data_IF_079506330043
#
_entry.id   IF_079506330043
#
_cell.length_a   1.000
_cell.length_b   1.000
_cell.length_c   1.000
_cell.angle_alpha   90.00
_cell.angle_beta   90.00
_cell.angle_gamma   90.00
#
_symmetry.space_group_name_H-M   'P 1'
#
loop_
_entity.id
_entity.type
_entity.pdbx_description
1 polymer ?
#
# COMPACT_ATOMS: atom_id res chain seq x y z
N UNK A 1 -31.98 -0.16 -61.09
CA UNK A 1 -30.88 0.03 -59.74
C UNK A 1 -30.00 -1.21 -59.82
N UNK A 2 -28.74 -1.08 -60.35
CA UNK A 2 -28.01 -1.97 -59.87
C UNK A 2 -28.74 -3.82 -60.49
N UNK A 3 -27.40 -3.82 -61.74
CA UNK A 3 -25.70 -4.22 -61.93
C UNK A 3 -25.81 -5.72 -61.43
N UNK A 4 -25.63 -6.85 -62.24
CA UNK A 4 -24.82 -7.88 -61.76
C UNK A 4 -23.15 -7.71 -61.30
N UNK A 5 -22.21 -8.38 -60.91
CA UNK A 5 -21.25 -8.70 -61.23
C UNK A 5 -20.84 -9.90 -60.36
N UNK A 6 -20.30 -11.04 -61.29
CA UNK A 6 -19.09 -12.55 -60.37
C UNK A 6 -17.90 -12.31 -60.67
N UNK A 7 -17.42 -12.58 -59.90
CA UNK A 7 -16.51 -14.14 -60.08
C UNK A 7 -15.14 -14.08 -59.11
N UNK A 8 -14.86 -15.40 -58.88
CA UNK A 8 -14.18 -16.39 -58.33
C UNK A 8 -12.58 -15.79 -57.80
N UNK A 9 -11.90 -16.10 -57.03
CA UNK A 9 -10.71 -16.77 -56.70
C UNK A 9 -10.26 -17.50 -55.12
N UNK A 10 -9.64 -18.47 -55.34
CA UNK A 10 -8.84 -18.94 -54.39
C UNK A 10 -7.74 -18.47 -53.80
N UNK A 11 -7.48 -18.22 -52.45
CA UNK A 11 -6.30 -18.51 -51.66
C UNK A 11 -6.81 -19.30 -50.74
N UNK A 12 -6.34 -20.61 -50.51
CA UNK A 12 -6.35 -22.11 -49.42
C UNK A 12 -4.76 -21.22 -48.92
N UNK A 13 -4.69 -20.68 -47.55
CA UNK A 13 -3.23 -20.57 -47.31
C UNK A 13 -3.35 -19.21 -46.75
N UNK A 14 -3.72 -19.25 -45.20
CA UNK A 14 -3.22 -18.78 -44.06
C UNK A 14 -4.17 -19.47 -42.85
N UNK A 15 -3.66 -20.06 -42.40
CA UNK A 15 -3.55 -21.39 -41.16
C UNK A 15 -2.57 -20.76 -40.14
N UNK A 16 -2.94 -20.88 -39.49
CA UNK A 16 -1.61 -20.47 -38.32
C UNK A 16 -0.88 -19.17 -38.06
N UNK A 17 -1.80 -18.18 -37.67
CA UNK A 17 -0.55 -17.46 -36.93
C UNK A 17 -1.29 -16.94 -35.63
N UNK A 18 -0.98 -17.25 -34.66
CA UNK A 18 -0.79 -16.78 -33.35
C UNK A 18 -1.59 -16.36 -32.46
N UNK A 19 -2.08 -17.92 -31.86
CA UNK A 19 -2.60 -18.36 -30.80
C UNK A 19 -1.33 -18.00 -29.91
N UNK A 20 -0.44 -17.12 -29.84
CA UNK A 20 0.52 -16.44 -28.64
C UNK A 20 -0.26 -16.36 -27.58
N UNK A 21 -0.72 -17.50 -27.01
CA UNK A 21 -1.37 -17.50 -26.08
C UNK A 21 -0.29 -16.63 -25.04
N UNK A 22 -0.72 -15.36 -24.42
CA UNK A 22 -0.34 -15.10 -23.10
C UNK A 22 0.04 -16.06 -22.11
N UNK A 23 0.91 -16.85 -21.67
CA UNK A 23 1.35 -17.42 -20.81
C UNK A 23 0.55 -17.04 -19.42
N UNK A 24 0.01 -17.28 -18.76
CA UNK A 24 -0.09 -16.87 -17.76
C UNK A 24 0.99 -16.50 -16.57
N UNK A 25 1.18 -15.32 -16.38
CA UNK A 25 2.01 -15.28 -15.26
C UNK A 25 1.90 -15.49 -13.81
N UNK A 26 2.10 -16.89 -14.08
CA UNK A 26 1.48 -17.47 -12.95
C UNK A 26 2.81 -17.25 -11.38
N UNK A 27 2.15 -16.22 -10.18
CA UNK A 27 2.99 -16.04 -9.35
C UNK A 27 3.06 -16.77 -8.31
N UNK A 28 3.96 -17.76 -7.72
CA UNK A 28 3.57 -18.37 -6.41
C UNK A 28 3.88 -17.70 -5.48
N UNK A 29 1.92 -18.39 -5.34
CA UNK A 29 1.76 -17.93 -3.39
C UNK A 29 2.65 -18.02 -2.82
N UNK A 30 3.85 -19.18 -2.65
CA UNK A 30 4.60 -19.47 -1.51
C UNK A 30 5.71 -17.92 -1.23
N UNK A 31 6.27 -17.79 -2.90
CA UNK A 31 6.93 -16.54 -3.34
C UNK A 31 6.54 -15.34 -2.09
N UNK A 32 5.08 -14.65 -2.65
CA UNK A 32 4.37 -13.81 -2.00
C UNK A 32 4.16 -13.51 -1.02
N UNK A 33 4.14 -14.90 -0.20
CA UNK A 33 3.58 -15.17 1.05
C UNK A 33 5.49 -14.58 1.80
N UNK A 34 6.44 -15.69 1.47
CA UNK A 34 7.25 -15.63 2.09
C UNK A 34 8.03 -14.00 1.97
N UNK A 35 7.70 -13.52 1.00
CA UNK A 35 8.23 -12.15 0.96
C UNK A 35 6.95 -10.96 2.01
N UNK A 36 5.85 -11.16 1.98
CA UNK A 36 5.47 -10.17 2.90
C UNK A 36 5.53 -10.66 3.97
N UNK A 37 5.80 -11.71 4.46
CA UNK A 37 6.59 -12.71 6.27
C UNK A 37 7.73 -12.23 5.61
N UNK A 38 8.25 -11.05 5.13
CA UNK A 38 10.01 -10.48 5.44
C UNK A 38 9.62 -9.14 6.00
N UNK A 39 8.27 -8.28 5.73
CA UNK A 39 7.88 -7.12 5.40
C UNK A 39 8.33 -6.86 4.59
N UNK A 40 8.15 -6.88 3.57
CA UNK A 40 8.44 -6.48 1.45
C UNK A 40 7.62 -6.51 1.18
N UNK A 41 7.11 -5.58 -0.41
CA UNK A 41 6.55 -5.77 -0.88
C UNK A 41 7.15 -6.53 -2.10
N UNK A 42 5.35 -7.47 -2.70
CA UNK A 42 5.81 -8.17 -3.75
C UNK A 42 5.46 -7.57 -5.29
N UNK A 43 6.43 -6.93 -5.95
CA UNK A 43 6.19 -6.07 -7.03
C UNK A 43 6.59 -6.38 -8.61
N UNK A 44 6.59 -5.81 -9.35
CA UNK A 44 7.25 -5.61 -10.66
C UNK A 44 8.62 -4.28 -10.17
N UNK A 45 9.47 -5.32 -10.55
CA UNK A 45 10.92 -4.65 -10.98
C UNK A 45 11.79 -5.08 -11.66
N UNK A 46 12.37 -4.16 -12.80
CA UNK A 46 12.81 -4.79 -14.17
C UNK A 46 11.93 -5.77 -14.71
N UNK A 47 11.31 -5.31 -15.19
CA UNK A 47 10.13 -6.01 -15.39
C UNK A 47 9.28 -7.71 -15.12
N UNK A 48 10.14 -7.93 -14.07
CA UNK A 48 9.76 -9.34 -13.39
C UNK A 48 9.17 -9.10 -11.68
N UNK A 49 8.64 -10.13 -11.64
CA UNK A 49 7.85 -10.39 -10.56
C UNK A 49 8.86 -10.61 -9.42
N UNK A 50 9.16 -9.40 -8.08
CA UNK A 50 10.10 -9.97 -7.38
C UNK A 50 9.54 -9.76 -5.95
N UNK A 51 10.24 -10.17 -4.86
CA UNK A 51 10.11 -9.09 -3.73
C UNK A 51 11.28 -7.74 -3.43
N UNK A 52 10.27 -6.80 -2.74
CA UNK A 52 11.21 -5.46 -3.32
C UNK A 52 11.65 -5.45 -2.46
N UNK A 53 12.95 -4.66 -2.07
CA UNK A 53 14.02 -4.27 -1.05
C UNK A 53 13.80 -3.05 -0.77
N UNK A 54 13.20 -2.29 -0.95
CA UNK A 54 13.07 -0.68 -0.34
C UNK A 54 11.85 -0.08 -1.11
N UNK A 55 11.28 0.63 -0.40
CA UNK A 55 10.23 1.97 -0.50
C UNK A 55 10.88 2.73 -1.74
N UNK A 56 10.70 3.65 -2.68
CA UNK A 56 10.92 4.61 -3.62
C UNK A 56 11.43 6.07 -2.03
N UNK A 57 10.35 6.04 -1.31
CA UNK A 57 10.95 7.48 0.00
C UNK A 57 11.47 7.02 0.53
N UNK A 58 12.14 6.06 1.27
CA UNK A 58 12.55 5.63 2.24
C UNK A 58 13.65 6.91 2.77
N UNK A 59 13.77 7.61 3.78
CA UNK A 59 14.48 7.85 4.35
C UNK A 59 14.26 9.66 4.16
N UNK A 60 13.33 9.78 3.87
CA UNK A 60 12.44 11.17 3.52
C UNK A 60 11.66 11.52 4.70
N UNK A 61 11.77 12.56 5.46
CA UNK A 61 11.21 13.26 6.87
C UNK A 61 9.95 13.27 6.61
N UNK A 62 9.09 12.89 7.72
CA UNK A 62 7.51 12.62 7.75
C UNK A 62 7.04 13.19 9.09
N UNK A 63 5.92 13.11 9.19
CA UNK A 63 5.14 14.06 10.34
C UNK A 63 3.84 13.07 10.37
N UNK A 64 3.88 12.55 9.35
CA UNK A 64 2.27 11.53 9.34
C UNK A 64 2.47 10.13 8.36
N UNK A 65 2.25 8.81 8.49
CA UNK A 65 2.25 7.74 8.17
C UNK A 65 1.41 7.99 6.35
N UNK A 66 0.41 9.03 6.39
CA UNK A 66 0.55 9.10 4.83
C UNK A 66 1.06 10.04 4.17
N UNK A 67 2.21 10.57 4.47
CA UNK A 67 3.50 11.25 3.83
C UNK A 67 4.18 10.27 3.19
N UNK A 68 4.51 8.53 3.50
CA UNK A 68 5.26 7.82 3.41
C UNK A 68 4.51 6.45 1.76
N UNK A 69 5.14 5.89 1.64
CA UNK A 69 5.15 4.65 1.04
C UNK A 69 5.29 3.62 1.95
N UNK A 70 5.86 3.41 2.57
CA UNK A 70 6.10 2.69 3.69
C UNK A 70 5.55 3.18 5.19
N UNK A 71 5.76 3.18 6.34
CA UNK A 71 5.26 3.26 7.50
C UNK A 71 6.16 5.43 8.07
N UNK A 72 5.69 6.24 8.76
CA UNK A 72 6.55 7.23 9.44
C UNK A 72 6.78 6.71 10.54
N UNK A 73 8.45 6.71 10.64
CA UNK A 73 8.63 6.21 11.94
C UNK A 73 10.06 6.80 12.65
N UNK A 74 10.31 7.12 13.83
CA UNK A 74 10.93 7.52 14.11
C UNK A 74 12.65 7.34 14.20
N UNK A 75 13.70 7.20 13.50
CA UNK A 75 14.90 7.05 13.59
C UNK A 75 15.81 7.04 14.96
N UNK A 76 15.49 8.61 15.38
CA UNK A 76 16.40 9.17 16.92
C UNK A 76 15.42 8.42 18.12
N UNK A 77 16.21 8.71 19.46
CA UNK A 77 15.61 8.19 20.48
C UNK A 77 14.17 8.31 20.43
N UNK A 78 13.70 7.32 21.14
CA UNK A 78 12.12 7.52 21.55
C UNK A 78 11.47 8.12 22.51
N UNK A 79 10.49 8.72 22.73
CA UNK A 79 10.17 10.06 23.19
C UNK A 79 9.24 9.02 23.71
N UNK A 80 8.23 10.05 24.75
CA UNK A 80 7.06 9.95 25.60
C UNK A 80 6.17 8.98 24.19
N UNK A 81 5.21 8.44 24.25
CA UNK A 81 3.52 8.45 23.83
C UNK A 81 2.89 9.75 23.48
N UNK A 82 2.50 9.75 22.78
CA UNK A 82 1.45 11.47 22.11
C UNK A 82 2.96 12.60 21.99
N UNK A 83 3.49 11.85 22.44
CA UNK A 83 5.18 13.19 22.30
C UNK A 83 4.85 13.59 20.83
N UNK A 84 5.25 15.01 20.71
CA UNK A 84 5.25 16.00 19.27
C UNK A 84 6.43 15.64 18.85
N UNK A 85 6.41 14.91 17.48
CA UNK A 85 7.45 14.66 16.98
C UNK A 85 7.35 14.62 15.39
N UNK A 86 8.37 13.94 14.40
CA UNK A 86 8.57 13.65 13.63
C UNK A 86 9.61 12.61 13.14
N UNK A 87 9.30 11.84 11.76
CA UNK A 87 9.89 10.64 11.48
C UNK A 87 10.95 10.63 9.87
N UNK A 88 10.78 9.13 9.71
CA UNK A 88 11.89 9.50 8.61
C UNK A 88 10.93 8.30 7.90
N UNK A 89 10.28 7.95 6.73
CA UNK A 89 9.31 6.78 6.08
C UNK A 89 10.67 5.50 5.96
N UNK A 90 9.89 4.56 6.28
CA UNK A 90 10.45 3.64 6.25
C UNK A 90 11.18 3.17 4.48
N UNK A 91 12.59 2.28 4.93
CA UNK A 91 12.54 1.26 3.92
C UNK A 91 11.76 -0.08 3.42
N UNK A 92 11.26 -0.37 4.59
CA UNK A 92 10.59 -1.13 4.43
C UNK A 92 9.58 -1.80 5.63
N UNK A 93 8.30 -2.63 5.89
CA UNK A 93 7.99 -2.81 6.77
C UNK A 93 8.83 -3.62 8.06
N UNK A 94 8.45 -2.93 9.02
CA UNK A 94 9.26 -4.33 9.98
C UNK A 94 8.90 -5.24 10.48
N UNK A 95 10.69 -6.07 10.66
CA UNK A 95 10.64 -7.21 11.68
C UNK A 95 11.44 -7.03 12.62
N UNK A 96 12.52 -6.30 13.15
CA UNK A 96 13.51 -6.34 13.37
C UNK A 96 13.72 -4.98 13.96
N UNK A 97 13.28 -4.76 15.19
CA UNK A 97 13.52 -3.99 16.01
C UNK A 97 12.23 -3.31 16.87
N UNK A 98 12.65 -2.52 17.92
CA UNK A 98 11.40 -1.64 18.77
C UNK A 98 11.42 -0.30 17.44
N UNK A 99 10.41 0.01 17.18
CA UNK A 99 9.61 1.44 16.16
C UNK A 99 8.96 1.80 17.26
N UNK A 100 9.01 3.51 17.02
CA UNK A 100 7.89 4.17 17.57
C UNK A 100 7.27 5.32 15.85
N UNK A 101 6.21 4.51 15.90
CA UNK A 101 5.51 5.19 14.52
C UNK A 101 4.81 6.96 14.94
N UNK A 102 4.88 7.46 14.03
CA UNK A 102 4.33 8.94 13.84
C UNK A 102 3.04 8.86 13.43
N UNK A 103 2.29 9.34 13.66
CA UNK A 103 0.92 9.38 13.49
C UNK A 103 0.51 10.55 13.68
N UNK A 104 -0.09 11.42 12.64
CA UNK A 104 -1.26 12.79 13.06
C UNK A 104 0.50 13.79 13.84
N UNK A 105 1.47 13.71 13.80
CA UNK A 105 2.79 14.61 13.92
C UNK A 105 2.73 13.97 15.78
N UNK A 106 2.60 12.97 16.86
CA UNK A 106 2.30 12.12 17.56
C UNK A 106 3.42 11.52 17.47
N UNK A 107 4.36 10.82 18.16
CA UNK A 107 4.81 9.35 18.36
C UNK A 107 3.80 8.79 19.11
N UNK A 108 3.56 7.64 18.22
CA UNK A 108 3.05 6.42 19.16
C UNK A 108 3.70 5.81 20.33
N UNK A 109 2.54 5.38 20.88
CA UNK A 109 3.62 4.24 22.45
C UNK A 109 4.37 3.29 21.15
N UNK A 110 6.50 3.35 21.38
CA UNK A 110 6.97 2.14 21.56
C UNK A 110 6.54 0.98 21.12
N UNK A 111 6.43 0.76 19.83
CA UNK A 111 6.22 -0.81 19.38
C UNK A 111 7.57 -1.73 19.66
N UNK A 112 7.99 -2.57 20.36
CA UNK A 112 8.93 -3.41 20.46
C UNK A 112 8.71 -4.85 19.91
N UNK A 113 9.21 -5.25 19.07
CA UNK A 113 9.26 -6.39 17.97
C UNK A 113 10.17 -7.71 18.77
N UNK A 114 10.26 -7.14 20.38
CA UNK A 114 11.31 -8.30 20.99
C UNK A 114 10.61 -9.84 20.46
N UNK A 115 9.93 -10.12 19.75
CA UNK A 115 9.69 -11.47 19.34
C UNK A 115 9.21 -11.30 17.71
N UNK A 116 9.53 -9.96 16.71
CA UNK A 116 9.64 -10.47 15.46
C UNK A 116 10.53 -11.03 14.46
N UNK A 117 11.63 -11.23 15.41
CA UNK A 117 12.64 -12.13 15.23
C UNK A 117 12.46 -13.20 14.46
N UNK A 118 11.64 -13.99 15.40
CA UNK A 118 10.86 -14.76 15.21
C UNK A 118 9.59 -15.34 14.81
N UNK A 119 8.78 -14.41 14.35
CA UNK A 119 7.80 -14.71 13.96
C UNK A 119 7.30 -15.48 12.92
N UNK A 120 7.68 -16.35 12.68
CA UNK A 120 6.63 -17.73 12.61
C UNK A 120 5.64 -17.36 13.23
N UNK A 121 4.69 -17.07 12.31
CA UNK A 121 3.44 -17.84 12.64
C UNK A 121 2.15 -18.30 13.93
N UNK A 122 2.98 -17.89 15.21
CA UNK A 122 2.84 -18.73 15.92
C UNK A 122 2.57 -18.08 17.14
N UNK A 123 2.23 -16.41 17.91
CA UNK A 123 2.23 -15.68 18.04
C UNK A 123 0.94 -14.54 18.10
N UNK A 124 0.68 -14.60 17.08
CA UNK A 124 -0.49 -13.98 16.53
C UNK A 124 -1.67 -15.03 16.50
N UNK A 125 -2.64 -15.25 17.20
CA UNK A 125 -3.92 -16.13 17.30
C UNK A 125 -3.82 -16.82 15.86
N UNK A 126 -3.92 -18.03 15.93
CA UNK A 126 -3.91 -18.96 14.59
C UNK A 126 -4.83 -18.72 13.64
N UNK A 127 -5.97 -18.40 14.41
CA UNK A 127 -7.30 -17.41 13.86
C UNK A 127 -6.56 -16.35 12.70
N UNK A 128 -6.15 -15.37 13.49
CA UNK A 128 -5.47 -14.60 12.29
C UNK A 128 -4.16 -14.82 11.31
N UNK A 129 -3.43 -15.76 11.63
CA UNK A 129 -2.81 -15.97 10.54
C UNK A 129 -2.94 -16.86 9.64
N UNK A 130 -3.80 -17.94 9.64
CA UNK A 130 -5.29 -18.17 8.57
C UNK A 130 -6.03 -16.95 8.13
N UNK A 131 -6.35 -16.61 8.70
CA UNK A 131 -6.73 -14.90 8.05
C UNK A 131 -5.86 -14.17 7.02
N UNK A 132 -4.78 -14.24 7.48
CA UNK A 132 -3.60 -13.59 6.28
C UNK A 132 -3.22 -14.50 5.21
N UNK A 133 -3.32 -15.48 5.42
CA UNK A 133 -3.38 -16.68 4.22
C UNK A 133 -4.93 -17.03 3.45
N UNK A 134 -5.78 -16.82 3.78
CA UNK A 134 -6.94 -16.78 2.98
C UNK A 134 -7.12 -15.79 2.27
N UNK A 135 -6.89 -14.63 3.04
CA UNK A 135 -6.94 -13.15 2.42
C UNK A 135 -5.76 -13.25 1.09
N UNK A 136 -4.46 -13.21 1.18
CA UNK A 136 -3.71 -13.42 0.35
C UNK A 136 -4.40 -14.62 -0.79
N UNK A 137 -5.21 -15.41 -0.72
CA UNK A 137 -5.32 -16.58 -1.23
C UNK A 137 -6.73 -16.49 -2.44
N UNK A 138 -7.47 -15.16 -1.93
CA UNK A 138 -8.81 -13.91 -2.07
C UNK A 138 -8.00 -13.08 -3.32
N UNK A 139 -7.06 -12.91 -3.07
CA UNK A 139 -5.84 -11.26 -3.35
C UNK A 139 -6.15 -12.08 -4.87
N UNK A 140 -5.94 -10.76 -6.00
CA UNK A 140 -5.96 -10.61 -7.07
C UNK A 140 -4.48 -10.32 -7.89
N UNK A 141 -3.50 -11.03 -7.56
CA UNK A 141 -1.92 -10.74 -7.19
C UNK A 141 -1.83 -10.32 -8.93
N UNK A 142 -2.53 -10.80 -9.65
CA UNK A 142 -1.88 -10.57 -11.18
C UNK A 142 -2.47 -9.49 -11.56
N UNK A 143 -3.40 -8.96 -11.38
CA UNK A 143 -4.98 -7.85 -11.51
C UNK A 143 -3.71 -6.58 -10.76
N UNK A 144 -3.42 -7.32 -9.52
CA UNK A 144 -2.35 -6.15 -9.06
C UNK A 144 -1.25 -5.22 -9.45
N UNK A 145 -0.25 -6.57 -9.90
CA UNK A 145 0.88 -6.14 -10.55
C UNK A 145 0.54 -5.62 -11.96
N UNK A 146 -0.46 -5.82 -12.79
CA UNK A 146 -0.51 -5.64 -13.76
C UNK A 146 -1.40 -3.85 -14.04
N UNK A 147 -1.79 -3.74 -13.01
CA UNK A 147 -1.94 -2.51 -12.23
C UNK A 147 -0.97 -1.47 -12.02
N UNK A 148 0.05 -2.27 -11.77
CA UNK A 148 1.47 -1.25 -11.13
C UNK A 148 1.45 -1.29 -9.67
N UNK A 149 0.56 -1.65 -8.94
CA UNK A 149 0.75 -2.16 -7.40
C UNK A 149 1.44 -3.30 -6.94
N UNK A 150 1.37 -3.02 -5.48
CA UNK A 150 2.42 -3.94 -5.07
C UNK A 150 1.66 -4.52 -3.76
N UNK A 151 2.01 -5.93 -4.16
CA UNK A 151 1.16 -7.20 -3.02
C UNK A 151 2.15 -6.66 -1.45
N UNK A 152 1.38 -6.49 -0.43
CA UNK A 152 1.62 -5.88 0.57
C UNK A 152 0.98 -6.14 1.57
N UNK A 153 1.48 -6.04 3.14
CA UNK A 153 0.08 -5.71 4.26
C UNK A 153 -0.33 -4.52 3.96
N UNK A 154 -1.51 -4.59 4.39
CA UNK A 154 -2.08 -3.11 4.45
C UNK A 154 -3.04 -2.71 5.71
N UNK A 155 -2.98 -1.03 5.98
CA UNK A 155 -3.47 -0.65 7.46
C UNK A 155 -3.46 -0.98 8.34
N UNK A 156 -4.22 -0.87 9.29
CA UNK A 156 -4.27 -1.26 10.17
C UNK A 156 -3.65 -2.91 11.24
N UNK A 157 -4.90 -3.25 10.92
CA UNK A 157 -4.62 -4.92 10.80
C UNK A 157 -3.33 -5.57 10.19
N UNK A 158 -2.63 -4.73 9.38
CA UNK A 158 -1.58 -5.96 8.94
C UNK A 158 -2.20 -7.11 7.28
N UNK A 159 -3.30 -6.61 7.05
CA UNK A 159 -3.79 -7.62 6.08
C UNK A 159 -3.42 -7.86 4.49
N UNK A 160 -3.03 -8.74 3.98
CA UNK A 160 -2.44 -8.58 2.49
C UNK A 160 -3.61 -8.05 1.61
N UNK A 161 -2.93 -7.28 0.80
CA UNK A 161 -3.72 -6.31 -0.16
C UNK A 161 -2.94 -5.76 -1.39
N UNK A 162 -3.38 -4.73 -2.21
CA UNK A 162 -2.83 -4.26 -3.21
C UNK A 162 -2.47 -3.23 -2.66
N UNK A 163 -1.04 -2.32 -2.89
CA UNK A 163 -0.49 -0.93 -2.53
C UNK A 163 -0.80 -0.43 -3.80
N UNK A 164 -1.14 0.32 -4.33
CA UNK A 164 -0.52 1.72 -5.21
C UNK A 164 -0.76 2.83 -4.97
N UNK A 165 1.00 2.95 -4.75
CA UNK A 165 1.33 4.34 -4.58
C UNK A 165 1.14 5.83 -5.28
N UNK A 166 0.50 6.56 -4.96
CA UNK A 166 0.05 7.69 -5.99
C UNK A 166 0.90 8.72 -6.37
N UNK A 167 1.06 9.37 -7.42
CA UNK A 167 1.92 10.21 -8.19
C UNK A 167 1.45 11.95 -7.57
N UNK A 168 0.26 12.39 -7.02
CA UNK A 168 0.38 12.95 -5.91
C UNK A 168 0.60 13.02 -4.80
N UNK A 169 0.74 12.30 -4.13
CA UNK A 169 1.02 12.00 -2.30
C UNK A 169 1.84 12.96 -2.36
N UNK A 170 0.93 13.82 -1.24
CA UNK A 170 2.09 14.62 -0.61
C UNK A 170 1.70 16.06 -1.03
N UNK A 171 1.04 16.43 -2.11
CA UNK A 171 0.07 17.27 -2.53
C UNK A 171 -1.03 18.33 -1.83
N UNK A 172 -1.33 19.77 -1.43
CA UNK A 172 -2.25 20.11 -1.22
C UNK A 172 -3.50 19.91 -1.77
N UNK A 173 -4.80 19.47 -1.38
CA UNK A 173 -6.09 19.21 -1.39
C UNK A 173 -6.90 20.03 -0.72
N UNK A 174 -8.70 20.33 -1.71
CA UNK A 174 -9.12 20.93 -0.40
C UNK A 174 -10.45 19.60 -0.67
N UNK A 175 -10.87 18.99 -1.22
CA UNK A 175 -11.75 17.93 -1.55
C UNK A 175 -11.21 16.57 -1.95
N UNK A 176 -11.43 15.24 -1.99
CA UNK A 176 -11.40 14.02 -2.45
C UNK A 176 -10.63 14.24 -3.51
N UNK A 177 -11.59 14.39 -4.34
CA UNK A 177 -11.92 14.87 -5.85
C UNK A 177 -10.06 15.81 -6.06
N UNK A 178 -9.59 16.34 -5.41
CA UNK A 178 -8.55 16.53 -5.96
C UNK A 178 -7.20 15.56 -6.18
N UNK A 179 -7.29 14.72 -5.60
CA UNK A 179 -6.28 13.49 -5.54
C UNK A 179 -6.77 12.32 -6.42
N UNK A 180 -5.61 11.12 -6.69
CA UNK A 180 -6.12 10.28 -7.30
C UNK A 180 -6.29 9.09 -6.11
N UNK A 181 -6.04 9.37 -4.99
CA UNK A 181 -6.41 8.68 -3.51
C UNK A 181 -6.97 9.69 -3.10
N UNK A 182 -7.25 9.49 -1.58
CA UNK A 182 -8.29 10.31 -0.24
C UNK A 182 -7.18 11.19 -0.59
N UNK A 183 -8.24 12.47 0.05
CA UNK A 183 -7.60 13.74 0.70
C UNK A 183 -7.66 13.43 1.79
N UNK A 184 -6.22 13.93 2.67
CA UNK A 184 -6.51 13.68 4.75
C UNK A 184 -6.33 14.96 4.77
N UNK A 185 -7.03 14.95 6.03
CA UNK A 185 -6.74 16.00 7.58
C UNK A 185 -5.13 16.04 7.57
N UNK A 186 -4.87 17.03 7.46
CA UNK A 186 -3.46 16.92 8.66
C UNK A 186 -3.77 17.54 10.02
N UNK A 187 -2.67 16.95 10.98
CA UNK A 187 -2.67 17.25 11.88
C UNK A 187 -1.44 18.40 12.44
N UNK A 188 -1.84 19.42 13.21
CA UNK A 188 -0.75 20.38 13.33
C UNK A 188 0.26 19.21 14.63
N UNK A 189 1.64 18.99 14.15
CA UNK A 189 2.57 18.02 15.48
C UNK A 189 2.40 18.63 16.65
N UNK A 190 2.20 19.95 16.59
CA UNK A 190 2.44 20.74 18.03
C UNK A 190 1.24 20.79 18.73
N UNK A 191 -0.04 21.13 18.01
CA UNK A 191 -1.28 21.12 18.63
C UNK A 191 -2.40 19.78 19.02
N UNK A 192 -1.69 19.04 18.58
CA UNK A 192 -2.48 17.32 18.08
C UNK A 192 -3.92 18.04 17.40
N UNK A 193 -3.67 19.36 16.78
CA UNK A 193 -5.55 19.86 16.33
C UNK A 193 -5.58 19.26 14.78
N UNK A 194 -6.70 18.93 14.12
CA UNK A 194 -6.62 18.91 12.60
C UNK A 194 -6.53 20.50 12.20
N UNK A 195 -5.65 20.41 11.47
CA UNK A 195 -5.85 21.58 10.39
C UNK A 195 -6.74 21.62 9.24
N UNK A 196 -7.82 22.06 9.39
CA UNK A 196 -9.51 21.87 9.07
C UNK A 196 -9.17 23.46 7.72
N UNK A 197 -8.31 23.69 7.11
CA UNK A 197 -7.90 24.46 6.41
C UNK A 197 -8.25 24.04 4.42
N UNK A 198 -6.87 22.87 4.63
CA UNK A 198 -6.73 21.80 3.63
C UNK A 198 -6.35 21.01 4.27
N UNK A 199 -6.57 19.48 3.08
CA UNK A 199 -6.08 18.32 3.30
C UNK A 199 -4.55 18.33 2.99
N UNK A 200 -4.24 16.85 2.31
CA UNK A 200 -2.32 16.40 1.88
C UNK A 200 -3.18 15.27 1.04
N UNK A 201 -2.97 14.78 -0.08
CA UNK A 201 -3.35 13.78 -0.48
C UNK A 201 -2.47 12.32 -0.15
N UNK A 202 -3.18 11.56 0.12
CA UNK A 202 -2.29 9.83 0.33
C UNK A 202 -1.35 9.95 -0.10
N UNK A 203 -0.02 9.56 0.03
CA UNK A 203 1.07 8.73 -0.56
C UNK A 203 0.33 7.63 -1.60
N UNK A 204 -0.53 6.90 -0.85
CA UNK A 204 -0.98 5.15 -1.39
C UNK A 204 -2.04 5.08 -0.76
N UNK A 205 -2.93 3.70 -1.29
CA UNK A 205 -4.42 3.23 -0.88
C UNK A 205 -3.81 3.15 0.76
N UNK A 206 -2.62 2.44 1.00
CA UNK A 206 -2.45 1.38 1.98
C UNK A 206 -2.39 2.69 3.44
N UNK A 207 -3.68 3.01 3.76
CA UNK A 207 -3.61 3.98 5.40
C UNK A 207 -3.88 2.77 5.95
N UNK A 208 -3.73 3.22 7.53
CA UNK A 208 -4.38 2.90 8.68
C UNK A 208 -5.41 3.38 9.37
N UNK A 209 -4.87 4.21 9.86
CA UNK A 209 -5.94 5.16 10.95
C UNK A 209 -5.52 6.58 10.33
N UNK A 210 -6.69 7.27 9.85
CA UNK A 210 -6.66 8.78 9.21
C UNK A 210 -8.13 9.07 9.21
N UNK A 211 -8.14 10.99 9.28
CA UNK A 211 -9.16 11.75 9.14
C UNK A 211 -9.50 12.14 7.20
N UNK A 212 -10.36 11.95 6.69
CA UNK A 212 -10.55 12.25 5.12
C UNK A 212 -10.98 13.75 5.36
N UNK A 213 -11.00 14.79 4.26
CA UNK A 213 -10.57 16.05 4.06
C UNK A 213 -12.03 16.07 3.15
N UNK A 214 -12.87 16.03 3.06
CA UNK A 214 -14.37 17.16 2.32
C UNK A 214 -14.20 18.44 2.82
N UNK A 215 -13.68 19.25 3.31
CA UNK A 215 -14.17 21.03 3.61
C UNK A 215 -13.96 20.64 4.95
N UNK A 216 -14.59 21.82 5.87
CA UNK A 216 -14.50 22.18 6.84
C UNK A 216 -15.54 21.93 7.67
N UNK A 217 -15.54 21.27 8.64
CA UNK A 217 -15.07 20.57 9.17
C UNK A 217 -14.37 19.31 8.76
N UNK A 218 -12.89 18.90 9.20
CA UNK A 218 -12.60 17.53 8.94
C UNK A 218 -13.63 15.95 9.48
N UNK A 219 -13.52 15.19 8.87
CA UNK A 219 -14.37 14.05 9.20
C UNK A 219 -13.79 13.32 10.80
N UNK A 220 -14.72 12.74 11.12
CA UNK A 220 -14.28 11.71 12.37
C UNK A 220 -13.24 10.81 11.52
N UNK A 221 -12.54 10.08 12.52
CA UNK A 221 -11.27 9.07 12.41
C UNK A 221 -11.58 8.16 11.60
N UNK A 222 -11.51 7.12 10.63
CA UNK A 222 -11.21 6.31 9.82
C UNK A 222 -10.68 5.41 9.94
N UNK A 223 -10.68 3.96 10.36
CA UNK A 223 -9.39 3.03 10.34
C UNK A 223 -9.69 2.10 9.32
N UNK A 224 -8.85 2.36 8.48
CA UNK A 224 -9.11 0.99 6.90
C UNK A 224 -8.99 -0.46 7.59
N UNK A 225 -9.83 -1.27 7.48
CA UNK A 225 -9.38 -2.71 8.20
C UNK A 225 -11.05 -2.89 9.04
N UNK A 226 -11.79 -1.99 9.61
CA UNK A 226 -12.68 -2.08 9.91
C UNK A 226 -13.74 -2.27 9.29
N UNK A 227 -14.31 -2.12 7.96
CA UNK A 227 -14.96 -2.20 7.27
C UNK A 227 -15.32 -3.59 6.42
N UNK A 228 -14.89 -4.73 7.31
CA UNK A 228 -14.93 -6.40 6.82
C UNK A 228 -15.88 -6.78 7.88
#
# INVERSE_FOLDING_TARGET
MRASVTTSLYVCGFLLVLLAGCAAVSYPLADVYSCINQGKGYGMADGQAQCLSSYPDSGKTCTDEAQCAGSCIRHDAFAEPDALSSGQCSARRFRDSCHQFITLGNASPVICDTELGNLTTDDWSPEYAQQRHTMLDELDIAGCLAGGGVVTLMGYYALPGCEHVYADGGKTCQQDDDCTGECLAQVEPESGQVNASHGVCAASDNLACVILFDGAPASETVCFGDLL
#
